data_IF_393777125237
#
_entry.id   IF_393777125237
#
_cell.length_a   1.000
_cell.length_b   1.000
_cell.length_c   1.000
_cell.angle_alpha   90.00
_cell.angle_beta   90.00
_cell.angle_gamma   90.00
#
_symmetry.space_group_name_H-M   'P 1'
#
loop_
_entity.id
_entity.type
_entity.pdbx_description
1 polymer ?
#
# COMPACT_ATOMS: atom_id res chain seq x y z
N UNK A 1 13.10 1.67 7.79
CA UNK A 1 12.63 1.05 6.62
C UNK A 1 11.30 0.58 8.02
N UNK A 2 10.02 0.45 7.46
CA UNK A 2 8.65 0.25 8.35
C UNK A 2 8.55 -1.19 8.91
N UNK A 3 9.58 -1.69 8.33
CA UNK A 3 9.68 -3.31 8.95
C UNK A 3 8.28 -4.29 8.95
N UNK A 4 7.37 -4.21 7.74
CA UNK A 4 6.38 -5.03 7.27
C UNK A 4 6.81 -6.09 6.74
N UNK A 5 5.78 -7.18 6.68
CA UNK A 5 5.88 -8.09 5.74
C UNK A 5 4.74 -8.64 5.01
N UNK A 6 4.75 -8.81 3.71
CA UNK A 6 3.34 -9.20 3.21
C UNK A 6 2.88 -10.62 3.27
N UNK A 7 1.85 -10.61 3.86
CA UNK A 7 1.05 -11.83 3.86
C UNK A 7 0.88 -12.33 3.29
N UNK A 8 0.14 -11.55 1.89
CA UNK A 8 -0.72 -11.97 1.27
C UNK A 8 -1.24 -11.05 0.10
N UNK A 9 -0.74 -12.02 -1.76
CA UNK A 9 -0.37 -11.25 -2.83
C UNK A 9 -1.10 -12.63 -3.61
N UNK A 10 -2.19 -12.23 -3.92
CA UNK A 10 -3.60 -12.53 -4.70
C UNK A 10 -4.07 -11.79 -5.49
N UNK A 11 -4.67 -12.41 -6.55
CA UNK A 11 -5.67 -11.85 -7.67
C UNK A 11 -6.42 -10.90 -6.86
N UNK A 12 -5.77 -9.28 -6.81
CA UNK A 12 -6.76 -8.07 -7.00
C UNK A 12 -6.81 -8.26 -4.99
N UNK A 13 -5.87 -8.71 -4.36
CA UNK A 13 -5.69 -8.57 -3.03
C UNK A 13 -4.22 -8.77 -2.77
N UNK A 14 -4.24 -7.52 -1.95
CA UNK A 14 -2.76 -7.93 -0.74
C UNK A 14 -3.27 -7.70 0.30
N UNK A 15 -2.49 -8.36 1.57
CA UNK A 15 -2.05 -7.99 3.23
C UNK A 15 -0.57 -7.52 3.51
N UNK A 16 -0.08 -6.79 4.07
CA UNK A 16 0.60 -6.63 4.55
C UNK A 16 0.11 -6.31 6.54
N UNK A 17 1.34 -6.80 7.12
CA UNK A 17 1.44 -6.95 8.54
C UNK A 17 2.57 -5.96 9.00
N UNK A 18 2.48 -5.40 10.08
CA UNK A 18 4.00 -4.75 10.51
C UNK A 18 3.33 -4.36 12.42
N UNK A 19 4.04 -5.09 12.80
CA UNK A 19 4.20 -4.37 14.88
C UNK A 19 4.72 -3.74 14.67
N UNK A 20 4.03 -2.47 15.78
CA UNK A 20 3.94 -1.25 16.07
C UNK A 20 5.27 -0.65 16.70
N UNK A 21 6.50 -0.66 16.47
CA UNK A 21 7.50 -0.32 17.46
C UNK A 21 7.19 0.94 17.68
N UNK A 22 8.13 1.20 19.04
CA UNK A 22 7.79 2.80 19.85
C UNK A 22 8.32 3.90 18.90
N UNK A 23 9.57 3.93 17.42
CA UNK A 23 9.66 5.18 16.60
C UNK A 23 8.83 4.88 15.50
N UNK A 24 7.21 4.02 15.89
CA UNK A 24 6.42 4.02 15.13
C UNK A 24 5.28 5.11 15.47
N UNK A 25 5.31 5.34 17.00
CA UNK A 25 4.51 5.83 17.55
C UNK A 25 4.12 7.15 17.67
N UNK A 26 2.87 7.77 18.08
CA UNK A 26 3.36 9.03 18.75
C UNK A 26 3.10 9.69 20.35
N UNK A 27 3.51 10.41 20.54
CA UNK A 27 3.57 10.65 22.03
C UNK A 27 2.63 9.76 22.76
N UNK A 28 1.38 9.38 22.01
CA UNK A 28 0.61 8.83 22.89
C UNK A 28 0.58 7.32 22.57
N UNK A 29 1.19 6.83 22.29
CA UNK A 29 1.88 4.97 22.12
C UNK A 29 0.97 4.75 21.39
N UNK A 30 0.57 5.34 19.95
CA UNK A 30 -0.55 4.69 19.08
C UNK A 30 0.19 5.04 17.85
N UNK A 31 0.36 4.38 16.76
CA UNK A 31 0.77 4.34 15.18
C UNK A 31 0.43 5.75 15.14
N UNK A 32 1.66 6.56 14.59
CA UNK A 32 1.32 7.80 13.62
C UNK A 32 0.78 7.61 12.28
N UNK A 33 0.20 9.15 12.17
CA UNK A 33 -0.84 9.18 11.22
C UNK A 33 0.04 9.05 9.85
N UNK A 34 1.42 9.37 10.05
CA UNK A 34 2.03 9.40 8.59
C UNK A 34 2.53 7.55 8.76
N UNK A 35 2.57 6.86 9.38
CA UNK A 35 2.73 5.44 9.10
C UNK A 35 1.59 5.05 8.99
N UNK A 36 -0.05 5.54 9.10
CA UNK A 36 -1.00 4.41 8.44
C UNK A 36 -1.18 4.87 7.40
N UNK A 37 -1.10 5.83 6.92
CA UNK A 37 -0.69 6.46 5.68
C UNK A 37 0.13 5.76 4.47
N UNK A 38 1.14 5.50 4.89
CA UNK A 38 2.49 4.80 4.37
C UNK A 38 1.56 3.19 4.26
N UNK A 39 1.12 2.66 5.21
CA UNK A 39 0.64 1.02 5.01
C UNK A 39 -0.13 1.50 4.04
N UNK A 40 -1.22 2.36 4.06
CA UNK A 40 -2.52 1.84 3.30
C UNK A 40 -1.88 2.21 1.91
N UNK A 41 -1.16 3.57 1.75
CA UNK A 41 -0.72 3.40 0.38
C UNK A 41 0.19 2.22 -0.50
N UNK A 42 1.02 1.45 0.66
CA UNK A 42 1.93 0.30 0.27
C UNK A 42 0.82 -0.56 -0.25
N UNK A 43 0.22 -1.13 0.58
CA UNK A 43 -0.83 -2.05 0.21
C UNK A 43 -1.91 -2.48 -0.30
N UNK A 44 -2.45 -0.71 -0.99
CA UNK A 44 -3.30 -0.58 -1.97
C UNK A 44 -1.90 -0.74 -3.04
N UNK A 45 -1.05 0.13 -3.44
CA UNK A 45 -0.06 -0.09 -4.57
C UNK A 45 0.40 -1.81 -4.80
N UNK A 46 0.44 -2.41 -3.77
CA UNK A 46 0.84 -3.84 -4.17
C UNK A 46 -0.42 -4.88 -4.43
N UNK A 47 -1.70 -4.16 -3.91
CA UNK A 47 -3.07 -4.77 -4.63
C UNK A 47 -3.40 -4.21 -6.17
N UNK A 48 -2.55 -3.47 -6.35
CA UNK A 48 -2.62 -2.98 -7.75
C UNK A 48 -1.79 -3.74 -8.62
N UNK A 49 -0.74 -4.33 -8.35
CA UNK A 49 0.28 -5.00 -8.82
C UNK A 49 0.15 -6.56 -9.11
N UNK A 50 -1.17 -7.21 -8.31
CA UNK A 50 -1.43 -8.13 -8.07
C UNK A 50 -1.12 -8.93 -9.44
N UNK A 51 -1.45 -10.56 -9.66
CA UNK A 51 -1.73 -11.07 -10.89
C UNK A 51 -3.08 -10.49 -11.31
N UNK A 52 -3.43 -10.79 -12.76
CA UNK A 52 -4.78 -10.81 -13.31
C UNK A 52 -5.24 -12.28 -13.03
N UNK A 53 -6.57 -12.80 -12.86
CA UNK A 53 -7.42 -13.98 -12.40
C UNK A 53 -6.12 -14.80 -13.28
N UNK A 54 -5.83 -14.67 -14.59
CA UNK A 54 -5.07 -15.54 -15.93
C UNK A 54 -4.02 -16.15 -15.21
N UNK A 55 -2.76 -15.20 -14.46
CA UNK A 55 -1.63 -15.33 -14.42
C UNK A 55 -0.74 -14.25 -14.82
N UNK A 56 -1.63 -13.57 -15.41
CA UNK A 56 -0.31 -12.29 -15.89
C UNK A 56 -0.58 -11.52 -14.42
N UNK A 57 1.50 -11.41 -14.99
CA UNK A 57 1.77 -10.39 -13.70
C UNK A 57 2.22 -9.05 -14.73
N UNK A 58 2.13 -8.46 -13.59
CA UNK A 58 2.34 -7.25 -13.82
C UNK A 58 3.35 -6.73 -13.68
N UNK A 59 4.44 -5.95 -14.42
CA UNK A 59 5.80 -5.61 -14.62
C UNK A 59 5.94 -4.37 -14.49
N UNK A 60 4.94 -3.40 -14.70
CA UNK A 60 5.24 -2.07 -14.86
C UNK A 60 5.66 -1.35 -13.39
N UNK A 61 6.50 -0.57 -13.49
CA UNK A 61 6.07 0.55 -11.85
C UNK A 61 4.78 1.22 -11.84
N UNK A 62 4.37 1.70 -10.88
CA UNK A 62 3.15 2.13 -9.92
C UNK A 62 3.69 3.20 -9.47
N UNK A 63 2.61 4.35 -9.68
CA UNK A 63 2.93 5.53 -8.65
C UNK A 63 1.58 6.00 -8.34
N UNK A 64 1.21 6.61 -7.14
CA UNK A 64 -0.20 7.06 -6.48
C UNK A 64 -0.11 8.59 -7.31
N UNK A 65 -1.42 8.09 -7.50
CA UNK A 65 -2.15 9.54 -8.34
C UNK A 65 -2.95 10.70 -7.67
N UNK A 66 -3.60 9.74 -6.54
CA UNK A 66 -3.66 10.34 -5.23
C UNK A 66 -4.96 9.43 -4.18
N UNK A 67 -4.92 9.57 -3.00
CA UNK A 67 -5.35 8.70 -2.27
C UNK A 67 -5.95 9.43 -0.93
N UNK A 68 -7.16 8.67 -0.81
CA UNK A 68 -7.68 9.45 0.64
C UNK A 68 -7.85 8.69 1.78
N UNK A 69 -7.88 9.47 2.78
CA UNK A 69 -7.21 8.38 3.89
C UNK A 69 -8.51 9.21 4.89
N UNK A 70 -9.41 8.24 5.82
CA UNK A 70 -10.02 8.33 6.84
C UNK A 70 -9.63 7.73 8.32
N UNK A 71 -9.01 8.53 9.36
CA UNK A 71 -8.79 7.73 10.54
C UNK A 71 -10.01 7.52 11.61
N UNK A 72 -10.48 6.14 11.61
CA UNK A 72 -11.12 6.18 12.50
C UNK A 72 -10.68 5.79 13.99
N UNK A 73 -9.88 5.52 14.51
CA UNK A 73 -9.47 4.97 15.70
C UNK A 73 -8.03 5.00 16.16
N UNK A 74 -7.31 5.17 17.11
CA UNK A 74 -6.19 4.73 17.25
C UNK A 74 -5.51 3.68 16.64
N UNK A 75 -4.53 3.22 15.94
CA UNK A 75 -4.17 1.61 16.10
C UNK A 75 -2.75 1.23 17.25
N UNK A 76 -3.28 0.14 17.78
CA UNK A 76 -2.77 -0.12 19.19
C UNK A 76 -1.98 -1.81 18.80
N UNK A 77 -0.30 -2.27 18.73
CA UNK A 77 -0.16 -3.28 18.58
C UNK A 77 0.32 -3.77 16.71
N UNK A 78 0.07 -4.72 17.14
CA UNK A 78 0.48 -5.36 15.55
C UNK A 78 -0.91 -4.66 14.37
N UNK A 79 -0.02 -4.17 13.70
CA UNK A 79 -1.21 -3.67 12.31
C UNK A 79 -1.64 -4.41 11.23
N UNK A 80 -2.32 -4.79 10.39
CA UNK A 80 -3.02 -5.57 9.91
C UNK A 80 -3.40 -4.47 8.43
N UNK A 81 -2.45 -4.17 7.28
CA UNK A 81 -3.33 -3.94 5.87
C UNK A 81 -3.88 -4.72 5.10
N UNK A 82 -5.06 -4.65 4.57
CA UNK A 82 -4.94 -5.02 3.81
C UNK A 82 -5.77 -4.24 1.89
N UNK A 83 -5.58 -4.61 0.82
CA UNK A 83 -5.46 -3.41 -0.24
C UNK A 83 -6.28 -4.18 -1.28
N UNK A 84 -7.40 -3.60 -1.87
CA UNK A 84 -8.20 -4.46 -2.34
C UNK A 84 -8.33 -3.57 -4.26
N UNK A 85 -7.77 -4.20 -5.43
CA UNK A 85 -8.46 -3.84 -6.58
C UNK A 85 -9.06 -3.96 -6.90
N UNK A 86 -10.74 -2.45 -7.10
CA UNK A 86 -11.40 -2.54 -7.23
C UNK A 86 -11.78 -2.47 -8.61
N UNK A 87 -11.12 -1.84 -9.69
CA UNK A 87 -11.21 -1.96 -10.92
C UNK A 87 -9.52 -1.36 -11.54
N UNK A 88 -9.62 -2.07 -12.59
CA UNK A 88 -8.23 -1.85 -13.53
C UNK A 88 -8.65 -1.65 -15.11
N UNK A 89 -7.77 -0.41 -15.72
CA UNK A 89 -7.51 -0.03 -16.85
C UNK A 89 -6.90 -0.45 -17.68
N UNK A 90 -6.04 0.13 -18.46
CA UNK A 90 -4.99 -0.27 -19.11
C UNK A 90 -3.63 0.37 -18.75
N UNK A 91 -3.99 1.36 -18.06
CA UNK A 91 -3.28 2.13 -17.37
C UNK A 91 -3.01 2.98 -15.91
N UNK A 92 -4.15 2.69 -15.61
CA UNK A 92 -4.78 2.94 -14.01
C UNK A 92 -5.02 1.97 -13.09
N UNK A 93 -5.17 1.64 -11.72
CA UNK A 93 -6.00 1.01 -10.76
C UNK A 93 -6.81 1.94 -10.31
N UNK A 94 -7.85 1.32 -9.47
CA UNK A 94 -8.35 2.13 -8.48
C UNK A 94 -8.86 0.99 -7.34
N UNK A 95 -8.03 1.75 -6.02
CA UNK A 95 -7.99 0.48 -4.79
C UNK A 95 -8.67 0.94 -3.55
N UNK A 96 -8.66 0.17 -2.83
CA UNK A 96 -9.30 0.10 -1.35
C UNK A 96 -8.52 0.40 -0.38
N UNK A 97 -8.40 0.66 0.39
CA UNK A 97 -7.39 -0.59 1.71
C UNK A 97 -7.94 0.01 2.83
N UNK A 98 -8.02 -0.89 3.82
CA UNK A 98 -8.36 -0.82 5.40
C UNK A 98 -7.15 -1.79 6.09
N UNK A 99 -7.13 -0.94 7.30
CA UNK A 99 -6.25 -0.83 8.58
C UNK A 99 -6.87 -1.62 9.93
N UNK A 100 -6.38 -2.72 10.46
CA UNK A 100 -6.64 -3.23 11.41
C UNK A 100 -5.75 -3.61 12.49
N UNK A 101 -5.62 -3.26 13.73
CA UNK A 101 -4.99 -3.42 15.02
C UNK A 101 -4.96 -4.40 15.58
N UNK A 102 -4.39 -4.95 16.45
CA UNK A 102 -4.05 -6.60 17.07
C UNK A 102 -5.64 -7.03 17.59
N UNK A 103 -6.28 -5.76 17.97
CA UNK A 103 -7.56 -6.15 18.51
C UNK A 103 -8.98 -6.54 17.23
N UNK A 104 -8.47 -6.63 16.17
CA UNK A 104 -9.53 -6.36 15.00
C UNK A 104 -10.21 -5.58 14.77
N UNK A 105 -10.02 -4.53 15.32
CA UNK A 105 -10.99 -2.93 15.33
C UNK A 105 -10.08 -2.12 13.88
N UNK A 106 -10.90 -1.16 13.58
CA UNK A 106 -10.68 -0.94 12.02
C UNK A 106 -10.12 0.43 12.73
N UNK A 107 -8.63 0.80 12.04
CA UNK A 107 -8.13 2.28 12.68
C UNK A 107 -8.30 3.16 11.47
N UNK A 108 -7.80 2.47 10.19
CA UNK A 108 -8.57 3.44 9.00
C UNK A 108 -9.12 2.87 7.43
N UNK A 109 -9.39 3.59 6.84
CA UNK A 109 -9.20 3.17 5.51
C UNK A 109 -9.12 4.19 4.39
N UNK A 110 -8.63 3.63 3.37
CA UNK A 110 -8.51 4.84 2.16
C UNK A 110 -9.14 4.01 1.09
N UNK A 111 -9.37 5.03 0.14
CA UNK A 111 -9.41 4.86 -1.60
C UNK A 111 -7.68 5.41 -2.29
N UNK A 112 -7.69 5.25 -3.39
CA UNK A 112 -6.53 5.38 -4.21
C UNK A 112 -6.27 4.89 -5.35
N UNK A 113 -5.53 6.20 -5.92
CA UNK A 113 -5.95 5.99 -7.43
C UNK A 113 -4.07 5.65 -7.92
N UNK A 114 -4.20 4.57 -8.69
CA UNK A 114 -2.88 4.59 -9.09
C UNK A 114 -2.65 4.34 -10.47
N UNK A 115 -0.82 5.09 -10.93
CA UNK A 115 -1.10 4.70 -12.50
C UNK A 115 0.56 3.77 -12.50
N UNK A 116 0.11 2.71 -13.39
CA UNK A 116 0.99 1.82 -14.47
C UNK A 116 1.86 2.52 -14.81
N UNK A 117 3.34 2.41 -14.75
CA UNK A 117 4.54 3.29 -15.49
C UNK A 117 5.06 2.33 -16.36
N UNK A 118 4.74 2.11 -17.83
CA UNK A 118 5.11 1.32 -18.79
C UNK A 118 6.21 1.87 -18.98
N UNK A 119 6.76 0.41 -19.17
CA UNK A 119 7.98 0.58 -19.59
C UNK A 119 8.83 0.75 -18.46
N UNK A 120 8.80 0.71 -17.74
CA UNK A 120 9.75 1.52 -16.63
C UNK A 120 9.43 -0.12 -15.52
N UNK A 121 10.99 -0.63 -15.44
CA UNK A 121 10.84 -1.72 -14.13
C UNK A 121 10.34 -1.67 -12.97
N UNK A 122 10.26 -2.59 -12.12
CA UNK A 122 9.26 -2.31 -11.17
C UNK A 122 11.03 -2.02 -9.99
N UNK A 123 12.16 -2.39 -10.71
CA UNK A 123 13.45 -2.26 -10.02
C UNK A 123 13.95 -0.98 -9.34
N UNK A 124 13.58 0.07 -10.25
CA UNK A 124 13.91 1.50 -10.19
C UNK A 124 15.20 1.99 -11.22
N UNK A 125 15.52 1.24 -11.69
CA UNK A 125 16.62 1.13 -12.46
C UNK A 125 16.72 2.71 -13.70
N UNK A 126 15.64 2.90 -14.20
CA UNK A 126 14.71 3.89 -15.66
C UNK A 126 15.09 4.64 -14.22
N UNK A 127 14.29 4.99 -12.91
CA UNK A 127 14.04 6.01 -12.22
C UNK A 127 15.52 6.64 -12.12
N UNK A 128 16.17 6.12 -11.75
CA UNK A 128 18.04 6.62 -11.27
C UNK A 128 18.41 7.18 -12.94
N UNK A 129 18.29 6.47 -13.91
CA UNK A 129 18.61 6.87 -14.78
C UNK A 129 18.02 8.43 -16.04
N UNK A 130 16.56 8.40 -15.42
CA UNK A 130 16.38 9.97 -15.53
C UNK A 130 16.58 10.20 -14.77
N UNK A 131 16.82 10.23 -13.13
CA UNK A 131 17.14 11.35 -12.37
C UNK A 131 19.16 11.50 -12.72
N UNK A 132 19.33 10.80 -13.42
CA UNK A 132 21.23 11.23 -13.97
C UNK A 132 20.82 12.11 -15.13
N UNK A 133 19.85 12.34 -16.20
CA UNK A 133 19.89 13.26 -17.04
C UNK A 133 19.34 14.76 -16.58
N UNK A 134 19.02 15.15 -15.46
CA UNK A 134 18.29 15.94 -14.97
C UNK A 134 19.93 16.78 -14.87
#
# INVERSE_FOLDING_TARGET
MLGFELMRFDPGIAEIAVPLREELTNSWGVAHGGVTMTLLDVVMAHAARTPSVDGVVETSGIVTIEMKTSFLRPGLGRLVGTGRRLHRTASMAFCEGSLVDAGGEIVAHATGTFKYLKGLPAGGKRIQRLNASD
#
